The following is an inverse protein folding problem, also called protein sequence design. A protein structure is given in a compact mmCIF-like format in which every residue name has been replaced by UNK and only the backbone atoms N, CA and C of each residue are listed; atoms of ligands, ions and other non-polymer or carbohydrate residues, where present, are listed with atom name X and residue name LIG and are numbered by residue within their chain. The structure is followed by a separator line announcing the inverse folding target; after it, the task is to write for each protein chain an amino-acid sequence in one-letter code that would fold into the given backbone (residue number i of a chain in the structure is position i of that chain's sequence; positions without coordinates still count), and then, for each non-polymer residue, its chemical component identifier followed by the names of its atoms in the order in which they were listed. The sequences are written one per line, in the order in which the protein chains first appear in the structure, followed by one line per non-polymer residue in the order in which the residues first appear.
data_IF_258081040686
#
_entry.id   IF_258081040686
#
_cell.length_a   1.000
_cell.length_b   1.000
_cell.length_c   1.000
_cell.angle_alpha   90.00
_cell.angle_beta   90.00
_cell.angle_gamma   90.00
#
_symmetry.space_group_name_H-M   'P 1'
#
loop_
_entity.id
_entity.type
_entity.pdbx_description
1 polymer ?
#
# COMPACT_ATOMS: atom_id res chain seq x y z
N UNK A 1 59.92 -69.42 31.01
CA UNK A 1 59.37 -68.66 30.82
C UNK A 1 58.93 -68.98 29.18
N UNK A 2 57.37 -69.67 29.14
CA UNK A 2 56.94 -69.95 27.61
C UNK A 2 55.77 -69.13 27.62
N UNK A 3 55.24 -68.55 26.81
CA UNK A 3 54.41 -67.46 26.78
C UNK A 3 53.17 -67.98 25.85
N UNK A 4 52.15 -68.51 25.79
CA UNK A 4 50.97 -68.71 25.23
C UNK A 4 50.35 -67.59 24.27
N UNK A 5 50.50 -68.20 23.07
CA UNK A 5 49.90 -67.36 21.64
C UNK A 5 48.58 -67.33 21.84
N UNK A 6 47.36 -66.74 22.39
CA UNK A 6 46.25 -66.60 21.90
C UNK A 6 45.80 -66.26 21.05
N UNK A 7 45.30 -67.20 20.13
CA UNK A 7 44.89 -66.44 18.41
C UNK A 7 42.88 -65.89 18.92
N UNK A 8 42.85 -64.60 18.44
CA UNK A 8 41.22 -64.24 18.54
C UNK A 8 40.54 -64.09 17.20
N UNK A 9 40.10 -64.81 16.94
CA UNK A 9 38.90 -64.87 15.42
C UNK A 9 38.27 -63.89 15.73
N UNK A 10 38.00 -62.84 14.77
CA UNK A 10 37.77 -61.54 14.00
C UNK A 10 36.36 -62.17 13.36
N UNK A 11 35.68 -61.70 14.04
CA UNK A 11 33.78 -62.10 13.86
C UNK A 11 33.44 -61.10 13.05
N UNK A 12 33.64 -60.70 11.78
CA UNK A 12 32.71 -59.88 11.07
C UNK A 12 31.58 -59.97 10.98
N UNK A 13 30.63 -58.58 11.84
CA UNK A 13 29.65 -58.11 11.64
C UNK A 13 28.98 -57.79 10.23
N UNK A 14 28.08 -58.64 9.28
CA UNK A 14 27.60 -58.25 8.34
C UNK A 14 26.37 -57.18 8.92
N UNK A 15 27.11 -55.91 7.91
CA UNK A 15 25.69 -54.72 8.24
C UNK A 15 24.52 -55.63 7.50
N UNK A 16 23.34 -55.62 8.10
CA UNK A 16 22.17 -55.32 7.22
C UNK A 16 22.03 -53.97 6.65
N UNK A 17 21.74 -54.03 5.18
CA UNK A 17 21.85 -52.93 4.32
C UNK A 17 20.41 -52.27 4.87
N UNK A 18 20.29 -51.55 5.66
CA UNK A 18 18.60 -50.74 5.72
C UNK A 18 18.21 -50.16 4.72
N UNK A 19 17.13 -50.60 3.90
CA UNK A 19 16.25 -50.23 3.51
C UNK A 19 15.62 -48.83 3.56
N UNK A 20 16.92 -48.03 2.81
CA UNK A 20 16.55 -45.75 3.15
C UNK A 20 14.76 -45.70 2.36
N UNK A 21 14.25 -46.33 3.10
CA UNK A 21 13.23 -45.21 3.02
C UNK A 21 13.15 -44.32 2.53
N UNK A 22 13.28 -43.77 1.28
CA UNK A 22 13.32 -42.47 0.77
C UNK A 22 12.44 -41.31 0.93
N UNK A 23 12.71 -40.47 1.65
CA UNK A 23 11.56 -39.78 2.26
C UNK A 23 10.48 -39.12 0.81
N UNK A 24 9.41 -39.76 1.29
CA UNK A 24 8.38 -39.29 0.23
C UNK A 24 8.28 -37.51 0.21
N UNK A 25 9.23 -37.24 -0.79
CA UNK A 25 9.21 -35.95 -0.77
C UNK A 25 7.84 -35.09 -1.61
N UNK A 26 7.43 -33.87 -1.39
CA UNK A 26 6.15 -33.14 -1.78
C UNK A 26 6.30 -33.39 -3.31
N UNK A 27 5.68 -33.75 -3.95
CA UNK A 27 6.07 -33.07 -5.29
C UNK A 27 6.05 -31.20 -5.51
N UNK A 28 6.94 -30.70 -6.52
CA UNK A 28 7.22 -29.58 -6.06
C UNK A 28 6.00 -28.93 -6.72
N UNK A 29 5.42 -28.38 -7.46
CA UNK A 29 4.02 -28.58 -7.84
C UNK A 29 2.87 -28.10 -6.69
N UNK A 30 2.97 -29.52 -5.99
CA UNK A 30 1.84 -29.61 -4.54
C UNK A 30 2.65 -28.53 -3.52
N UNK A 31 4.08 -28.15 -3.77
CA UNK A 31 4.74 -27.96 -2.43
C UNK A 31 4.70 -25.98 -3.22
N UNK A 32 4.61 -25.74 -4.53
CA UNK A 32 4.09 -24.40 -4.96
C UNK A 32 2.93 -24.31 -4.83
N UNK A 33 1.67 -24.76 -4.60
CA UNK A 33 0.49 -24.73 -4.44
C UNK A 33 0.27 -24.42 -3.20
N UNK A 34 0.89 -25.33 -2.20
CA UNK A 34 0.63 -25.28 -0.92
C UNK A 34 1.46 -23.93 -0.40
N UNK A 35 2.42 -23.31 -0.52
CA UNK A 35 3.22 -21.99 0.11
C UNK A 35 2.41 -21.38 -0.73
N UNK A 36 2.47 -21.34 -1.97
CA UNK A 36 1.45 -19.93 -2.45
C UNK A 36 -0.28 -19.72 -1.72
N UNK A 37 -0.79 -20.32 -1.15
CA UNK A 37 -2.06 -20.26 0.06
C UNK A 37 -1.83 -19.57 0.86
N UNK A 38 -0.67 -19.82 1.48
CA UNK A 38 -0.38 -19.14 2.93
C UNK A 38 -0.18 -17.88 2.89
N UNK A 39 -0.34 -16.87 4.10
CA UNK A 39 -0.28 -16.07 4.22
C UNK A 39 1.26 -15.08 4.10
N UNK A 40 1.38 -13.97 3.92
CA UNK A 40 3.19 -13.92 2.86
C UNK A 40 3.90 -13.49 4.49
N UNK A 41 3.71 -13.49 5.54
CA UNK A 41 4.04 -13.84 6.98
C UNK A 41 4.60 -15.24 7.07
N UNK A 42 3.90 -15.93 6.99
CA UNK A 42 3.74 -17.63 6.90
C UNK A 42 5.25 -17.51 5.84
N UNK A 43 5.05 -17.61 4.55
CA UNK A 43 5.70 -17.70 3.58
C UNK A 43 7.31 -17.46 3.68
N UNK A 44 7.36 -15.92 4.49
CA UNK A 44 8.63 -15.15 4.82
C UNK A 44 9.59 -16.16 6.16
N UNK A 45 9.06 -16.81 6.87
CA UNK A 45 9.42 -17.89 7.66
C UNK A 45 9.95 -18.96 7.56
N UNK A 46 8.85 -19.33 6.81
CA UNK A 46 9.28 -21.09 5.85
C UNK A 46 10.14 -20.85 4.82
N UNK A 47 10.65 -19.59 4.61
CA UNK A 47 11.93 -19.87 3.68
C UNK A 47 13.68 -20.52 4.63
N UNK A 48 13.18 -20.66 6.10
CA UNK A 48 14.25 -21.28 6.54
C UNK A 48 14.45 -22.82 7.24
N UNK A 49 13.21 -23.32 6.03
CA UNK A 49 12.88 -24.58 6.53
C UNK A 49 13.75 -25.47 5.31
N UNK A 50 13.97 -24.87 4.29
CA UNK A 50 15.09 -25.28 3.49
C UNK A 50 15.56 -24.07 2.21
N UNK A 51 16.47 -24.93 1.87
CA UNK A 51 17.36 -23.70 0.69
C UNK A 51 16.14 -23.93 -0.66
N UNK A 52 14.96 -25.15 -0.55
CA UNK A 52 14.62 -25.20 -2.05
C UNK A 52 13.23 -24.07 -1.62
N UNK A 53 12.83 -24.04 -0.45
CA UNK A 53 11.75 -23.25 -0.40
C UNK A 53 12.06 -21.64 -0.49
N UNK A 54 13.57 -21.37 0.15
CA UNK A 54 13.95 -20.20 -0.17
C UNK A 54 14.11 -19.34 -1.28
N UNK A 55 14.62 -20.70 -2.52
CA UNK A 55 14.79 -20.39 -3.35
C UNK A 55 13.41 -20.28 -4.56
N UNK A 56 12.58 -21.12 -4.14
CA UNK A 56 10.95 -20.77 -4.59
C UNK A 56 10.19 -19.94 -4.50
N UNK A 57 10.18 -19.42 -3.27
CA UNK A 57 9.21 -18.12 -2.45
C UNK A 57 9.91 -16.71 -3.62
N UNK A 58 11.35 -16.75 -3.77
CA UNK A 58 11.68 -15.51 -4.55
C UNK A 58 11.67 -15.68 -5.69
N UNK A 59 11.06 -16.67 -6.55
CA UNK A 59 10.82 -16.78 -7.71
C UNK A 59 9.81 -16.07 -8.45
N UNK A 60 9.95 -15.29 -9.66
CA UNK A 60 9.29 -14.25 -10.18
C UNK A 60 7.78 -14.70 -10.42
N UNK A 61 7.78 -15.69 -11.19
CA UNK A 61 6.61 -17.00 -11.31
C UNK A 61 5.99 -17.28 -9.97
N UNK A 62 6.62 -17.33 -8.68
CA UNK A 62 5.79 -17.52 -7.21
C UNK A 62 5.45 -15.94 -7.32
N UNK A 63 6.18 -15.18 -6.89
CA UNK A 63 5.99 -14.36 -6.22
C UNK A 63 4.48 -13.60 -7.39
N UNK A 64 4.37 -13.44 -8.39
CA UNK A 64 3.13 -13.17 -9.69
C UNK A 64 1.95 -13.97 -9.02
N UNK A 65 2.05 -15.33 -9.01
CA UNK A 65 1.03 -16.02 -8.80
C UNK A 65 0.55 -15.93 -7.04
N UNK A 66 1.05 -15.59 -6.21
CA UNK A 66 1.14 -15.64 -4.96
C UNK A 66 0.40 -13.94 -5.21
N UNK A 67 0.51 -12.77 -6.22
CA UNK A 67 -0.23 -11.60 -6.08
C UNK A 67 -1.18 -11.65 -6.72
N UNK A 68 -1.58 -12.74 -7.37
CA UNK A 68 -3.00 -12.80 -8.32
C UNK A 68 -4.05 -13.65 -7.29
N UNK A 69 -3.54 -14.56 -6.39
CA UNK A 69 -3.93 -15.50 -5.31
C UNK A 69 -4.19 -13.96 -4.14
N UNK A 70 -3.52 -13.11 -3.87
CA UNK A 70 -3.62 -11.60 -2.58
C UNK A 70 -4.80 -11.40 -3.42
N UNK A 71 -4.79 -10.60 -4.50
CA UNK A 71 -6.32 -9.86 -5.01
C UNK A 71 -6.80 -10.73 -5.20
N UNK A 72 -7.58 -11.83 -4.81
CA UNK A 72 -8.55 -12.70 -4.68
C UNK A 72 -9.08 -12.61 -3.35
N UNK A 73 -8.41 -12.72 -2.37
CA UNK A 73 -8.05 -12.41 -1.16
C UNK A 73 -9.48 -11.50 -0.70
N UNK A 74 -9.70 -11.88 0.86
CA UNK A 74 -10.23 -10.68 1.10
C UNK A 74 -9.49 -9.56 1.51
N UNK A 75 -9.77 -8.28 1.36
CA UNK A 75 -8.63 -6.78 1.60
C UNK A 75 -8.50 -6.58 3.13
N UNK A 76 -7.06 -6.47 3.34
CA UNK A 76 -6.74 -6.09 4.32
C UNK A 76 -6.92 -4.24 4.87
N UNK A 77 -7.54 -4.14 5.91
CA UNK A 77 -7.07 -2.24 6.18
C UNK A 77 -5.96 -2.32 6.87
N UNK A 78 -5.00 -1.40 6.67
CA UNK A 78 -4.13 -1.29 7.30
C UNK A 78 -4.03 0.53 8.11
N UNK A 79 -3.61 0.35 8.79
CA UNK A 79 -3.68 1.57 9.85
C UNK A 79 -2.38 1.88 10.55
N UNK A 80 -1.75 2.82 10.46
CA UNK A 80 -0.89 3.57 10.76
C UNK A 80 -0.51 4.59 11.66
N UNK A 81 0.14 4.61 12.52
CA UNK A 81 0.03 6.01 13.58
C UNK A 81 1.31 6.04 14.49
N UNK A 82 1.99 7.43 14.89
CA UNK A 82 2.80 7.54 15.53
C UNK A 82 2.27 8.07 17.22
N UNK A 83 2.95 7.47 17.95
CA UNK A 83 3.30 7.60 19.41
C UNK A 83 4.26 7.75 19.97
N UNK A 84 4.96 8.42 20.61
CA UNK A 84 6.25 8.80 21.31
C UNK A 84 7.36 8.90 20.36
N UNK A 85 6.90 9.94 19.36
CA UNK A 85 7.87 9.37 18.01
C UNK A 85 8.23 8.30 17.27
N UNK A 86 7.51 6.94 17.90
CA UNK A 86 7.59 6.08 17.03
C UNK A 86 6.59 5.71 16.21
N UNK A 87 6.77 4.85 15.08
CA UNK A 87 5.88 4.50 14.01
C UNK A 87 5.21 3.08 14.58
N UNK A 88 3.51 2.93 14.05
CA UNK A 88 3.37 1.38 14.53
C UNK A 88 2.05 1.26 13.25
N UNK A 89 2.30 -0.20 12.81
CA UNK A 89 1.50 -0.46 12.24
C UNK A 89 0.38 -1.16 12.36
N UNK A 90 -0.96 -1.06 12.27
CA UNK A 90 -1.86 -2.45 12.35
C UNK A 90 -2.33 -2.73 11.54
N UNK A 91 -2.63 -4.07 11.20
CA UNK A 91 -3.82 -5.06 10.14
C UNK A 91 -4.40 -5.63 10.81
N UNK A 92 -6.04 -5.38 9.77
CA UNK A 92 -7.54 -5.77 10.16
C UNK A 92 -8.05 -6.85 8.97
N UNK A 93 -8.45 -7.06 9.04
CA UNK A 93 -9.43 -7.75 7.81
C UNK A 93 -10.27 -7.00 7.86
N UNK A 94 -10.93 -5.72 6.36
CA UNK A 94 -11.61 -5.15 6.00
C UNK A 94 -13.14 -5.39 6.19
N UNK A 95 -13.27 -6.42 5.63
CA UNK A 95 -14.59 -6.91 5.40
C UNK A 95 -15.22 -8.41 5.96
N UNK A 96 -14.25 -8.67 7.17
CA UNK A 96 -14.76 -9.53 8.18
C UNK A 96 -15.53 -8.88 9.24
N UNK A 97 -16.70 -9.53 9.66
CA UNK A 97 -17.42 -9.45 10.50
C UNK A 97 -18.47 -7.75 11.12
N UNK A 98 -19.91 -7.79 10.95
CA UNK A 98 -20.45 -6.66 11.73
C UNK A 98 -20.28 -6.22 12.96
N UNK A 99 -20.25 -6.65 14.07
CA UNK A 99 -20.92 -7.00 15.06
C UNK A 99 -19.62 -7.22 16.41
N UNK A 100 -18.56 -6.42 16.06
CA UNK A 100 -17.68 -6.16 17.32
C UNK A 100 -16.28 -6.35 17.38
N UNK A 101 -15.23 -5.58 18.68
CA UNK A 101 -14.27 -5.39 18.45
C UNK A 101 -13.26 -6.56 17.99
N UNK A 102 -12.16 -5.54 17.10
CA UNK A 102 -11.35 -5.81 16.11
C UNK A 102 -9.99 -6.32 17.18
N UNK A 103 -9.11 -7.10 17.36
CA UNK A 103 -7.84 -7.86 17.35
C UNK A 103 -7.33 -7.31 16.36
N UNK A 104 -5.72 -6.72 15.78
CA UNK A 104 -5.13 -6.44 15.01
C UNK A 104 -4.84 -8.05 14.34
N UNK A 105 -4.43 -8.89 13.28
CA UNK A 105 -4.13 -9.40 12.72
C UNK A 105 -2.89 -9.64 13.14
N UNK A 106 -1.54 -8.56 12.55
CA UNK A 106 -0.22 -8.56 13.61
C UNK A 106 -0.29 -6.65 13.49
N UNK A 107 0.14 -6.76 14.77
CA UNK A 107 0.87 -5.34 14.87
C UNK A 107 2.47 -5.58 15.02
N UNK A 108 3.21 -4.36 14.69
CA UNK A 108 4.83 -4.16 14.61
C UNK A 108 4.95 -2.70 14.96
N UNK A 109 6.05 -2.42 15.59
CA UNK A 109 6.94 -1.29 15.40
C UNK A 109 7.78 -1.52 13.84
N UNK A 110 6.70 0.15 13.38
CA UNK A 110 8.28 0.27 11.70
C UNK A 110 9.20 0.81 12.11
N UNK A 111 10.16 0.07 11.93
CA UNK A 111 11.48 -0.12 12.20
C UNK A 111 12.53 1.04 11.03
N UNK A 112 12.62 2.16 11.22
CA UNK A 112 13.62 2.90 10.18
C UNK A 112 12.48 3.96 9.72
N UNK A 113 11.70 3.82 10.31
CA UNK A 113 10.59 4.98 9.78
C UNK A 113 11.62 6.84 10.49
N UNK A 114 11.32 7.65 9.77
CA UNK A 114 12.20 8.10 10.32
C UNK A 114 11.47 9.55 9.78
N UNK A 115 10.43 10.31 10.61
CA UNK A 115 9.24 11.41 10.40
C UNK A 115 9.18 11.37 8.69
N UNK A 116 8.46 9.97 7.97
CA UNK A 116 8.08 9.58 6.73
C UNK A 116 6.92 9.59 6.89
N UNK A 117 6.20 10.89 5.90
CA UNK A 117 4.69 10.91 5.60
C UNK A 117 4.23 10.54 4.57
N UNK A 118 3.56 9.74 4.77
CA UNK A 118 2.90 8.84 3.66
C UNK A 118 2.58 9.70 2.60
N UNK A 119 3.16 8.75 1.40
CA UNK A 119 3.10 9.85 0.09
C UNK A 119 2.27 9.13 -0.76
N UNK A 120 1.17 8.17 -0.85
CA UNK A 120 0.72 7.37 -1.41
C UNK A 120 -0.25 6.79 -0.84
N UNK A 121 -1.26 6.05 -1.32
CA UNK A 121 -2.06 4.62 -1.04
C UNK A 121 -1.37 3.47 -1.31
N UNK A 122 -1.97 2.67 -0.58
CA UNK A 122 -1.42 1.32 -0.76
C UNK A 122 -1.52 0.83 -2.18
N UNK A 123 -0.75 1.05 -3.16
CA UNK A 123 -0.80 -0.09 -4.48
C UNK A 123 0.02 -1.01 -4.79
N UNK A 124 -1.18 -2.10 -4.93
CA UNK A 124 -0.39 -3.63 -4.95
C UNK A 124 0.35 -3.84 -3.81
N UNK A 125 -0.48 -3.43 -2.95
CA UNK A 125 0.69 -3.92 -1.46
C UNK A 125 1.69 -3.34 -1.20
N UNK A 126 2.34 -2.29 -1.85
CA UNK A 126 3.48 -0.59 -2.00
C UNK A 126 2.79 -0.08 -1.40
N UNK A 127 3.68 0.67 -0.66
CA UNK A 127 3.25 2.19 -0.26
C UNK A 127 4.61 3.16 -0.59
N UNK A 128 4.65 4.48 -0.96
CA UNK A 128 5.77 5.04 -1.10
C UNK A 128 5.53 6.19 -0.12
N UNK A 129 6.87 6.16 0.32
CA UNK A 129 7.05 7.19 1.60
C UNK A 129 8.05 8.50 1.20
N UNK A 130 8.20 9.47 2.05
CA UNK A 130 8.98 10.31 1.99
C UNK A 130 10.46 10.03 1.13
N UNK A 131 11.46 10.61 0.72
CA UNK A 131 12.56 10.58 0.05
C UNK A 131 12.77 9.25 -0.85
N UNK A 132 12.10 8.62 -1.60
CA UNK A 132 12.12 7.82 -2.59
C UNK A 132 11.96 6.23 -1.78
N UNK A 133 11.59 5.85 -0.69
CA UNK A 133 11.40 5.30 -0.11
C UNK A 133 10.28 4.28 -0.25
N UNK A 134 10.24 3.02 -0.38
CA UNK A 134 9.65 2.09 -0.47
C UNK A 134 9.08 1.34 0.43
N UNK A 135 8.01 1.03 0.71
CA UNK A 135 7.49 0.03 2.06
C UNK A 135 6.61 -0.56 1.63
N UNK A 136 7.26 -2.14 2.21
CA UNK A 136 6.19 -3.54 1.86
C UNK A 136 5.74 -3.21 3.18
N UNK A 137 4.58 -3.51 3.67
CA UNK A 137 4.41 -3.77 5.04
C UNK A 137 3.80 -5.59 5.25
N UNK A 138 3.97 -6.15 4.48
CA UNK A 138 3.67 -7.79 4.34
C UNK A 138 5.22 -8.31 4.83
N UNK A 139 6.43 -7.82 4.43
CA UNK A 139 7.38 -7.71 4.56
C UNK A 139 8.40 -7.24 5.74
N UNK A 140 7.64 -6.32 6.21
CA UNK A 140 8.10 -5.35 7.25
C UNK A 140 9.67 -4.51 6.48
N UNK A 141 9.78 -4.31 5.24
CA UNK A 141 10.82 -4.25 5.14
C UNK A 141 10.54 -2.40 4.28
N UNK A 142 11.76 -1.76 4.53
CA UNK A 142 11.86 -0.48 3.39
C UNK A 142 13.08 -0.53 2.48
N UNK A 143 12.43 -0.36 1.37
CA UNK A 143 13.55 -0.31 0.48
C UNK A 143 13.98 1.67 -0.34
N UNK A 144 15.04 1.80 -0.06
CA UNK A 144 15.30 3.12 -0.56
C UNK A 144 15.49 3.08 -1.94
N UNK A 145 15.23 3.64 -3.03
CA UNK A 145 15.43 3.60 -4.41
C UNK A 145 16.77 4.48 -4.84
N UNK A 146 17.64 4.65 -5.38
CA UNK A 146 18.77 5.15 -5.93
C UNK A 146 18.04 6.50 -5.92
N UNK A 147 19.11 7.96 -6.14
CA UNK A 147 18.76 8.94 -5.75
C UNK A 147 18.48 9.17 -7.63
N UNK A 148 17.78 9.93 -8.61
CA UNK A 148 17.81 10.57 -9.64
C UNK A 148 19.18 11.43 -10.14
N UNK A 149 19.64 10.84 -11.28
CA UNK A 149 21.24 11.43 -11.42
C UNK A 149 20.82 12.80 -11.32
N UNK A 150 22.46 13.49 -11.07
CA UNK A 150 22.58 15.17 -10.53
C UNK A 150 22.44 16.14 -11.62
N UNK A 151 21.83 15.85 -12.60
CA UNK A 151 21.84 16.25 -13.89
C UNK A 151 20.51 17.35 -14.09
N UNK A 152 19.70 17.15 -12.83
CA UNK A 152 18.58 18.06 -12.78
C UNK A 152 19.25 19.55 -12.66
N UNK A 153 18.62 20.52 -13.62
CA UNK A 153 18.81 21.96 -13.88
C UNK A 153 18.44 22.28 -12.61
N UNK A 154 18.75 23.28 -11.79
CA UNK A 154 19.37 24.03 -10.75
C UNK A 154 17.77 24.63 -10.61
N UNK A 155 17.19 24.70 -11.79
CA UNK A 155 15.70 25.92 -11.87
C UNK A 155 14.73 24.52 -12.11
N UNK A 156 14.69 23.54 -11.43
CA UNK A 156 13.92 23.00 -11.01
C UNK A 156 14.08 22.33 -9.35
N UNK A 157 13.49 23.32 -8.60
CA UNK A 157 14.03 23.11 -7.26
C UNK A 157 12.88 22.39 -6.47
N UNK A 158 11.50 22.13 -7.15
CA UNK A 158 10.78 21.26 -6.88
C UNK A 158 10.48 19.76 -7.12
N UNK A 159 9.92 19.03 -6.51
CA UNK A 159 10.31 17.58 -6.85
C UNK A 159 8.36 17.16 -5.99
N UNK A 160 7.84 16.22 -6.68
CA UNK A 160 7.02 15.51 -6.70
C UNK A 160 6.95 13.85 -7.16
N UNK A 161 7.05 12.84 -6.47
CA UNK A 161 6.95 11.35 -6.83
C UNK A 161 5.62 10.54 -5.95
N UNK A 162 5.21 9.55 -7.37
CA UNK A 162 4.12 8.69 -7.24
C UNK A 162 4.15 7.41 -7.39
N UNK A 163 3.96 6.72 -6.68
CA UNK A 163 4.00 4.94 -6.98
C UNK A 163 2.41 4.70 -7.82
N UNK A 164 3.26 4.01 -8.81
CA UNK A 164 2.48 3.71 -9.80
C UNK A 164 2.15 1.81 -10.05
N UNK A 165 1.09 1.95 -10.92
CA UNK A 165 1.23 0.18 -10.87
C UNK A 165 0.78 -0.11 -12.62
N UNK A 166 1.15 -0.85 -13.23
CA UNK A 166 1.10 -1.57 -14.57
C UNK A 166 0.24 -2.58 -14.56
N UNK A 167 -0.84 -2.68 -14.69
CA UNK A 167 -1.88 -4.16 -14.35
C UNK A 167 -1.56 -5.21 -15.21
N UNK A 168 -1.06 -4.98 -16.53
CA UNK A 168 -0.94 -5.62 -17.65
C UNK A 168 0.43 -6.43 -17.49
N UNK A 169 1.54 -5.79 -17.15
CA UNK A 169 3.00 -5.86 -17.16
C UNK A 169 2.91 -6.95 -15.40
N UNK A 170 1.94 -6.28 -14.59
CA UNK A 170 2.19 -6.54 -13.21
C UNK A 170 3.41 -6.15 -12.40
N UNK A 171 3.66 -4.65 -12.87
CA UNK A 171 5.03 -4.15 -12.54
C UNK A 171 4.49 -2.87 -11.64
N UNK A 172 5.36 -2.24 -10.90
CA UNK A 172 5.22 -1.07 -10.14
C UNK A 172 6.48 -0.29 -11.10
N UNK A 173 6.07 0.93 -10.88
CA UNK A 173 7.13 2.05 -11.06
C UNK A 173 6.53 3.39 -10.30
N UNK A 174 7.44 3.91 -9.86
CA UNK A 174 7.35 5.13 -9.75
C UNK A 174 7.92 5.99 -10.59
N UNK A 175 6.83 6.98 -10.60
CA UNK A 175 6.80 8.65 -11.16
C UNK A 175 7.28 9.99 -10.45
N UNK A 176 8.45 10.40 -11.09
CA UNK A 176 8.78 11.41 -10.39
C UNK A 176 9.35 12.98 -11.22
N UNK A 177 8.50 13.83 -10.60
CA UNK A 177 8.02 14.86 -11.34
C UNK A 177 9.04 15.84 -10.96
N UNK A 178 9.98 16.47 -11.21
CA UNK A 178 10.82 17.36 -11.23
C UNK A 178 10.39 19.02 -11.85
N UNK A 179 9.90 19.93 -11.35
CA UNK A 179 9.26 21.22 -11.78
C UNK A 179 9.95 22.73 -11.70
N UNK A 180 9.51 23.74 -12.20
CA UNK A 180 9.99 24.80 -11.91
C UNK A 180 8.90 26.06 -12.42
N UNK A 181 9.08 27.16 -12.81
CA UNK A 181 7.92 28.05 -12.68
C UNK A 181 7.59 27.63 -14.77
N UNK A 182 8.36 26.88 -15.38
CA UNK A 182 8.28 27.18 -16.80
C UNK A 182 8.84 25.82 -17.54
N UNK A 183 8.76 24.62 -16.48
CA UNK A 183 9.21 23.37 -17.02
C UNK A 183 9.49 22.42 -16.06
N UNK A 184 9.11 21.34 -16.83
CA UNK A 184 8.75 20.07 -16.01
C UNK A 184 9.55 18.95 -16.63
N UNK A 185 10.46 18.03 -15.54
CA UNK A 185 10.92 16.96 -16.04
C UNK A 185 10.47 15.92 -15.53
N UNK A 186 9.76 14.70 -16.52
CA UNK A 186 9.18 13.36 -15.64
C UNK A 186 10.20 12.31 -15.36
N UNK A 187 10.73 11.57 -15.08
CA UNK A 187 11.35 10.76 -14.74
C UNK A 187 10.67 9.39 -13.97
N UNK A 188 10.93 8.70 -14.46
CA UNK A 188 10.35 7.00 -13.96
C UNK A 188 11.61 5.67 -13.70
N UNK A 189 11.06 5.04 -12.78
CA UNK A 189 11.88 3.82 -12.14
C UNK A 189 10.79 2.72 -11.93
N UNK A 190 11.37 2.12 -12.80
CA UNK A 190 10.49 0.23 -13.10
C UNK A 190 11.29 -0.48 -12.07
N UNK A 191 10.36 -0.88 -10.91
CA UNK A 191 10.96 -2.10 -9.53
C UNK A 191 10.91 -3.25 -10.31
N UNK A 192 12.22 -3.87 -9.69
CA UNK A 192 12.25 -5.10 -9.86
C UNK A 192 13.38 -5.71 -11.27
N UNK A 193 13.54 -4.09 -12.18
CA UNK A 193 14.05 -4.86 -13.21
C UNK A 193 15.83 -3.81 -12.97
N UNK A 194 16.27 -3.49 -14.39
CA UNK A 194 17.55 -2.79 -13.66
C UNK A 194 17.09 -1.28 -13.23
N UNK A 195 16.92 -1.18 -12.08
CA UNK A 195 16.54 0.02 -11.34
C UNK A 195 17.24 1.19 -11.35
N UNK A 196 17.32 1.79 -12.44
CA UNK A 196 17.77 3.37 -12.79
C UNK A 196 16.65 4.04 -13.23
N UNK A 197 16.87 4.94 -12.71
CA UNK A 197 15.55 6.36 -13.04
C UNK A 197 16.28 6.59 -14.82
N UNK A 198 14.86 6.93 -15.74
CA UNK A 198 14.93 7.61 -16.89
C UNK A 198 14.17 8.82 -17.26
N UNK A 199 14.63 9.51 -17.71
CA UNK A 199 13.46 10.73 -18.59
C UNK A 199 12.84 9.47 -19.24
N UNK A 200 11.13 10.22 -18.98
CA UNK A 200 10.02 10.27 -20.25
C UNK A 200 10.63 10.85 -21.02
N UNK A 201 10.92 10.38 -22.33
CA UNK A 201 11.03 11.29 -23.60
C UNK A 201 9.66 11.35 -24.58
N UNK A 202 8.95 10.30 -24.32
CA UNK A 202 7.52 8.99 -25.10
C UNK A 202 6.72 10.46 -24.81
N UNK A 203 5.73 10.91 -25.64
CA UNK A 203 4.42 12.01 -24.89
C UNK A 203 5.08 13.25 -24.55
N UNK A 204 4.72 14.21 -25.00
CA UNK A 204 4.87 15.49 -24.69
C UNK A 204 3.98 15.48 -23.17
N UNK A 205 4.92 15.84 -22.31
CA UNK A 205 4.44 15.89 -20.61
C UNK A 205 4.13 17.63 -20.92
N UNK A 206 2.91 18.11 -20.28
CA UNK A 206 2.69 19.99 -20.59
C UNK A 206 3.45 19.94 -19.22
N UNK A 207 4.26 21.20 -19.66
CA UNK A 207 4.59 21.92 -18.52
C UNK A 207 3.24 22.89 -17.46
N UNK A 208 3.61 21.70 -16.14
CA UNK A 208 2.40 21.90 -15.38
C UNK A 208 3.22 21.86 -14.02
N UNK A 209 3.04 22.43 -12.79
CA UNK A 209 2.95 22.30 -11.44
C UNK A 209 2.12 21.52 -10.18
N UNK A 210 2.52 19.79 -10.19
CA UNK A 210 1.89 19.22 -9.34
C UNK A 210 1.23 20.35 -7.86
N UNK A 211 0.38 20.00 -7.12
CA UNK A 211 -0.03 20.67 -6.49
C UNK A 211 0.73 20.01 -4.66
N UNK A 212 0.68 20.97 -4.20
CA UNK A 212 1.09 20.17 -2.55
C UNK A 212 0.22 19.70 -1.62
N UNK A 213 -1.44 20.05 -2.16
CA UNK A 213 -2.25 19.28 -1.12
C UNK A 213 -2.64 17.89 -1.99
N UNK A 214 -3.01 17.30 -1.40
CA UNK A 214 -3.61 15.93 -1.82
C UNK A 214 -2.18 14.51 -2.10
N UNK A 215 -2.30 13.67 -2.24
CA UNK A 215 -1.27 12.73 -3.04
C UNK A 215 -2.15 11.74 -4.04
N UNK A 216 -1.30 11.56 -4.86
CA UNK A 216 -1.50 10.68 -6.12
C UNK A 216 -2.29 9.29 -6.22
N UNK A 217 -3.09 8.96 -7.05
CA UNK A 217 -3.97 8.07 -6.91
C UNK A 217 -3.82 6.99 -8.22
N UNK A 218 -3.05 5.88 -7.68
CA UNK A 218 -2.98 4.66 -8.70
C UNK A 218 -4.20 3.75 -8.58
N UNK A 219 -4.93 3.61 -10.13
CA UNK A 219 -5.91 2.76 -10.16
C UNK A 219 -6.02 2.22 -11.40
N UNK A 220 -6.59 1.23 -11.90
CA UNK A 220 -6.56 0.59 -13.30
C UNK A 220 -5.75 1.53 -14.33
N UNK A 221 -4.59 1.16 -13.88
CA UNK A 221 -3.30 1.58 -14.94
C UNK A 221 -2.58 3.02 -15.14
N UNK A 222 -3.69 4.15 -14.54
CA UNK A 222 -3.74 5.41 -14.40
C UNK A 222 -3.67 5.89 -13.33
N UNK A 223 -2.79 6.57 -12.61
CA UNK A 223 -2.11 7.65 -11.93
C UNK A 223 -2.81 8.66 -12.21
N UNK A 224 -3.53 9.54 -11.10
CA UNK A 224 -4.40 10.92 -11.04
C UNK A 224 -3.79 11.30 -9.80
N UNK A 225 -3.11 12.92 -10.61
CA UNK A 225 -3.05 13.51 -9.34
C UNK A 225 -3.44 15.35 -9.53
N UNK A 226 -3.19 15.98 -8.59
CA UNK A 226 -3.35 17.56 -8.88
C UNK A 226 -2.47 18.19 -9.03
N UNK A 227 -2.53 19.48 -10.56
CA UNK A 227 -1.59 19.88 -10.75
C UNK A 227 -2.30 21.38 -10.90
N UNK A 228 -1.38 22.67 -11.04
CA UNK A 228 -1.67 23.58 -11.81
C UNK A 228 -0.94 23.94 -13.09
N UNK A 229 -1.69 24.57 -14.33
CA UNK A 229 -1.14 24.96 -15.67
C UNK A 229 -1.66 26.26 -15.56
N UNK A 230 -0.62 27.17 -15.94
CA UNK A 230 -1.48 28.94 -16.12
C UNK A 230 -1.93 29.41 -15.35
N UNK A 231 -1.88 29.19 -13.79
CA UNK A 231 -2.04 29.47 -12.91
C UNK A 231 -4.12 28.71 -12.62
N UNK A 232 -4.64 27.88 -13.43
CA UNK A 232 -5.54 26.91 -13.45
C UNK A 232 -5.52 25.17 -12.84
N UNK A 233 -5.70 25.14 -11.52
CA UNK A 233 -6.20 23.95 -10.90
C UNK A 233 -6.37 22.88 -12.28
N UNK A 234 -6.10 21.98 -12.74
CA UNK A 234 -6.09 20.88 -13.28
C UNK A 234 -6.18 19.31 -12.61
N UNK A 235 -6.69 18.28 -12.81
CA UNK A 235 -6.22 17.10 -12.77
C UNK A 235 -5.30 16.65 -14.46
N UNK A 236 -4.36 15.77 -13.76
CA UNK A 236 -3.11 15.24 -14.66
C UNK A 236 -3.29 13.71 -14.23
N UNK A 237 -3.83 13.16 -15.86
CA UNK A 237 -3.69 11.65 -15.72
C UNK A 237 -2.49 11.05 -16.39
N UNK A 238 -1.48 10.08 -15.59
CA UNK A 238 -0.58 9.35 -16.07
C UNK A 238 -0.97 8.05 -16.96
N UNK A 239 -0.76 7.78 -18.16
CA UNK A 239 -1.21 6.17 -18.11
C UNK A 239 0.37 5.41 -18.18
N UNK A 240 0.28 4.62 -17.41
CA UNK A 240 1.69 3.88 -16.34
C UNK A 240 2.15 3.31 -17.52
N UNK A 241 1.53 2.59 -18.72
CA UNK A 241 1.90 2.02 -19.72
C UNK A 241 2.82 2.62 -20.78
N UNK A 242 1.34 3.53 -21.33
CA UNK A 242 1.98 4.48 -22.72
C UNK A 242 3.14 4.88 -22.09
N UNK A 243 2.85 5.78 -20.53
CA UNK A 243 3.96 6.57 -19.56
C UNK A 243 3.13 7.93 -20.61
N UNK A 244 2.07 8.19 -20.69
CA UNK A 244 1.82 9.40 -21.44
C UNK A 244 0.76 10.19 -20.39
N UNK A 245 0.94 11.44 -20.55
CA UNK A 245 0.29 12.36 -19.41
C UNK A 245 -0.76 13.08 -20.54
N UNK A 246 -1.98 13.30 -19.72
CA UNK A 246 -2.98 13.88 -19.97
C UNK A 246 -4.09 14.88 -19.15
N UNK A 247 -4.03 16.12 -19.37
CA UNK A 247 -5.13 17.16 -18.65
C UNK A 247 -6.48 16.74 -18.70
N UNK A 248 -7.15 17.01 -17.40
CA UNK A 248 -8.69 16.45 -16.92
C UNK A 248 -8.43 18.23 -16.61
N UNK A 249 -9.97 18.59 -16.83
CA UNK A 249 -10.75 19.67 -16.20
C UNK A 249 -11.52 19.22 -15.34
N UNK A 250 -11.34 20.19 -14.31
CA UNK A 250 -12.07 20.09 -13.13
C UNK A 250 -13.86 20.18 -13.56
N UNK A 251 -14.90 19.45 -12.88
CA UNK A 251 -16.38 20.06 -13.42
C UNK A 251 -16.08 21.42 -13.15
N UNK A 252 -17.26 22.44 -13.99
CA UNK A 252 -17.43 23.57 -14.53
C UNK A 252 -18.42 23.91 -13.02
N UNK A 253 -18.64 24.85 -12.54
CA UNK A 253 -19.30 25.38 -11.67
C UNK A 253 -19.56 24.56 -9.71
N UNK A 254 -18.40 24.21 -9.77
CA UNK A 254 -17.82 23.22 -8.58
C UNK A 254 -17.36 24.06 -7.37
N UNK A 255 -18.31 23.86 -6.42
CA UNK A 255 -17.69 24.48 -5.27
C UNK A 255 -16.39 24.01 -4.61
N UNK A 256 -15.82 23.41 -5.34
CA UNK A 256 -14.81 22.65 -5.05
C UNK A 256 -13.52 23.01 -5.22
N UNK A 257 -13.29 24.47 -5.35
CA UNK A 257 -12.12 25.40 -5.88
C UNK A 257 -11.55 25.93 -4.49
N UNK A 258 -11.64 24.97 -3.63
CA UNK A 258 -11.23 25.59 -1.80
C UNK A 258 -11.25 24.50 -1.18
N UNK A 259 -11.80 23.43 -1.31
CA UNK A 259 -11.82 22.42 -0.13
C UNK A 259 -11.13 21.19 -0.90
N UNK A 260 -10.27 20.36 0.09
CA UNK A 260 -9.39 19.34 -0.20
C UNK A 260 -10.02 18.22 -0.57
N UNK A 261 -10.03 17.81 -1.84
CA UNK A 261 -10.64 16.90 -3.17
C UNK A 261 -9.69 15.54 -2.86
N UNK A 262 -10.32 14.42 -2.85
CA UNK A 262 -10.22 13.09 -3.05
C UNK A 262 -10.24 12.55 -4.56
N UNK A 263 -9.90 12.25 -4.83
CA UNK A 263 -10.20 11.21 -6.48
C UNK A 263 -9.74 9.75 -5.60
N UNK A 264 -10.95 9.37 -6.42
CA UNK A 264 -11.21 7.63 -5.81
C UNK A 264 -11.46 7.24 -7.42
N UNK A 265 -11.35 5.49 -7.49
CA UNK A 265 -12.38 4.89 -8.40
C UNK A 265 -13.73 4.90 -8.04
N UNK A 266 -15.09 5.43 -8.90
CA UNK A 266 -16.04 4.64 -8.94
C UNK A 266 -16.76 4.57 -9.72
N UNK A 267 -17.12 3.42 -9.58
CA UNK A 267 -17.66 2.81 -11.07
C UNK A 267 -17.06 2.57 -12.04
N UNK A 268 -15.33 2.01 -11.87
CA UNK A 268 -14.50 1.76 -12.86
C UNK A 268 -14.19 3.32 -13.30
N UNK A 269 -14.71 4.24 -13.37
CA UNK A 269 -14.72 5.65 -13.41
C UNK A 269 -13.67 6.64 -12.28
N UNK A 270 -12.83 7.70 -12.71
CA UNK A 270 -12.40 8.81 -11.96
C UNK A 270 -14.12 9.55 -11.02
N UNK A 271 -13.69 9.51 -9.51
CA UNK A 271 -14.65 10.71 -9.11
C UNK A 271 -13.87 11.13 -8.44
N UNK A 272 -14.68 12.68 -8.10
CA UNK A 272 -14.18 13.57 -7.26
C UNK A 272 -15.26 13.80 -5.73
N UNK A 273 -14.46 13.65 -4.73
CA UNK A 273 -15.13 13.39 -3.55
C UNK A 273 -14.26 14.69 -2.72
N UNK A 274 -15.45 15.14 -1.68
CA UNK A 274 -14.62 16.47 -0.28
C UNK A 274 -14.31 15.17 0.63
N UNK A 275 -12.75 15.84 1.12
CA UNK A 275 -12.49 15.24 2.17
C UNK A 275 -13.67 15.14 3.60
N UNK A 276 -14.56 16.30 3.98
CA UNK A 276 -15.14 16.50 4.90
C UNK A 276 -16.92 16.37 4.21
N UNK A 277 -17.12 15.27 5.13
CA UNK A 277 -17.95 14.74 4.69
C UNK A 277 -19.06 14.89 3.76
N UNK A 278 -19.24 14.00 2.17
CA UNK A 278 -19.19 14.83 1.04
C UNK A 278 -20.85 14.34 1.07
N UNK A 279 -21.25 15.82 0.36
CA UNK A 279 -22.90 16.02 0.16
C UNK A 279 -22.92 15.72 -1.15
N UNK A 280 -21.70 15.30 -2.05
CA UNK A 280 -21.90 15.23 -3.42
C UNK A 280 -20.41 14.49 -4.14
N UNK A 281 -20.71 14.21 -5.39
CA UNK A 281 -19.57 13.16 -5.58
C UNK A 281 -19.71 13.50 -7.58
N UNK A 282 -18.55 13.92 -8.03
CA UNK A 282 -18.52 13.95 -9.34
C UNK A 282 -17.64 12.62 -10.32
N UNK A 283 -18.56 12.67 -11.01
CA UNK A 283 -17.72 11.50 -11.50
C UNK A 283 -17.45 11.20 -13.25
N UNK A 284 -16.38 11.29 -14.07
CA UNK A 284 -15.92 11.84 -14.67
C UNK A 284 -16.47 11.00 -15.91
N UNK A 285 -17.21 11.36 -17.13
CA UNK A 285 -18.06 10.57 -18.26
C UNK A 285 -17.20 10.45 -18.71
N UNK A 286 -16.99 10.76 -19.51
CA UNK A 286 -15.63 10.84 -20.77
C UNK A 286 -14.27 10.30 -20.79
N UNK A 287 -14.25 9.54 -21.57
CA UNK A 287 -12.54 9.12 -21.80
C UNK A 287 -11.43 10.59 -22.21
N UNK A 288 -12.13 11.43 -22.85
CA UNK A 288 -11.34 12.94 -22.95
C UNK A 288 -11.14 13.85 -21.59
N UNK A 289 -12.06 13.49 -20.60
CA UNK A 289 -11.56 13.73 -19.61
C UNK A 289 -12.09 15.66 -19.20
N UNK A 290 -13.24 15.81 -20.03
CA UNK A 290 -13.89 16.87 -20.21
C UNK A 290 -15.61 17.25 -19.66
N UNK A 291 -16.10 15.91 -19.36
CA UNK A 291 -17.20 15.99 -19.42
C UNK A 291 -17.69 14.93 -17.46
N UNK A 292 -18.30 15.81 -16.91
CA UNK A 292 -18.59 14.98 -15.26
C UNK A 292 -20.29 15.26 -14.94
N UNK A 293 -19.95 13.74 -14.20
CA UNK A 293 -21.93 13.92 -13.73
C UNK A 293 -21.70 14.10 -12.26
N UNK A 294 -22.57 14.90 -11.46
CA UNK A 294 -22.99 15.69 -10.55
C UNK A 294 -23.76 14.70 -9.50
N UNK A 295 -23.45 13.90 -8.67
CA UNK A 295 -24.28 13.20 -8.04
C UNK A 295 -24.53 13.21 -6.87
N UNK A 296 -25.48 14.05 -6.45
CA UNK A 296 -26.46 14.38 -5.04
C UNK A 296 -26.13 12.85 -4.16
N UNK A 297 -25.18 13.26 -2.64
CA UNK A 297 -25.02 11.86 -2.05
C UNK A 297 -26.29 11.68 -0.97
N UNK A 298 -26.65 10.67 -0.38
CA UNK A 298 -27.60 10.33 0.42
C UNK A 298 -27.51 11.47 1.52
N UNK A 299 -28.09 12.27 2.64
CA UNK A 299 -27.71 13.17 4.03
C UNK A 299 -27.34 11.85 5.03
N UNK A 300 -26.24 11.37 5.32
CA UNK A 300 -25.76 10.43 6.64
C UNK A 300 -26.15 10.66 7.37
N UNK A 301 -26.77 9.62 8.03
CA UNK A 301 -27.36 9.51 9.66
C UNK A 301 -26.06 8.94 10.70
N UNK A 302 -25.45 10.22 10.54
CA UNK A 302 -24.26 9.91 11.59
C UNK A 302 -24.24 9.79 13.01
N UNK A 303 -24.25 9.86 13.85
CA UNK A 303 -23.44 10.20 15.46
C UNK A 303 -23.30 11.34 15.47
N UNK A 304 -24.18 12.59 16.16
CA UNK A 304 -23.70 14.13 15.89
C UNK A 304 -22.20 13.88 16.14
N UNK A 305 -21.38 12.69 17.08
CA UNK A 305 -20.03 13.23 17.69
C UNK A 305 -19.38 13.05 16.54
N UNK A 306 -19.73 11.95 15.96
CA UNK A 306 -18.39 11.94 14.88
C UNK A 306 -18.52 12.60 13.67
N UNK A 307 -18.56 13.74 13.28
CA UNK A 307 -18.99 14.76 12.14
C UNK A 307 -17.56 15.65 12.48
N UNK A 308 -17.10 15.80 13.27
CA UNK A 308 -16.54 17.27 13.58
C UNK A 308 -14.64 16.14 13.45
N UNK A 309 -14.91 15.00 13.73
CA UNK A 309 -13.03 14.33 13.87
C UNK A 309 -13.04 13.73 12.75
N UNK A 310 -13.75 13.03 12.33
CA UNK A 310 -13.62 12.16 11.01
C UNK A 310 -12.95 12.64 9.88
N UNK A 311 -12.59 12.01 8.66
CA UNK A 311 -12.31 12.03 7.60
C UNK A 311 -12.20 11.16 6.85
N UNK A 312 -12.77 11.52 5.55
CA UNK A 312 -12.83 10.43 4.46
C UNK A 312 -10.95 9.98 3.87
N UNK A 313 -11.05 8.70 4.39
CA UNK A 313 -9.20 8.50 3.48
C UNK A 313 -9.43 7.82 2.71
N UNK A 314 -10.20 7.02 2.00
CA UNK A 314 -10.06 5.65 0.92
C UNK A 314 -11.74 5.77 0.27
N UNK A 315 -11.61 4.38 -0.37
CA UNK A 315 -12.73 4.13 -0.54
C UNK A 315 -12.43 2.17 -0.71
N UNK A 316 -13.60 1.32 -0.04
CA UNK A 316 -13.06 -0.04 -0.41
C UNK A 316 -13.51 -0.69 -1.93
N UNK A 317 -13.22 -2.03 -2.63
CA UNK A 317 -13.61 -2.24 -3.81
C UNK A 317 -14.78 -2.50 -3.54
N UNK A 318 -15.90 -2.57 -2.90
CA UNK A 318 -17.46 -2.82 -2.38
C UNK A 318 -17.75 -1.38 -2.97
N UNK A 319 -17.06 -0.29 -3.05
CA UNK A 319 -17.52 0.89 -3.19
C UNK A 319 -18.06 2.08 -2.07
N UNK A 320 -17.54 1.48 -0.75
CA UNK A 320 -17.89 2.00 0.47
C UNK A 320 -17.12 3.40 0.86
N UNK A 321 -17.48 4.40 1.01
CA UNK A 321 -16.40 5.39 1.63
C UNK A 321 -16.40 4.88 3.10
N UNK A 322 -14.76 5.06 3.31
CA UNK A 322 -14.01 4.83 4.22
C UNK A 322 -13.24 5.90 4.92
N UNK A 323 -14.10 6.43 6.57
CA UNK A 323 -13.94 7.58 7.49
C UNK A 323 -13.29 7.02 8.82
N UNK A 324 -12.05 7.88 8.78
CA UNK A 324 -11.54 7.76 10.09
C UNK A 324 -11.12 9.25 10.82
N UNK A 325 -10.94 8.64 12.13
CA UNK A 325 -10.51 9.92 13.02
C UNK A 325 -8.78 10.25 12.66
N UNK A 326 -8.65 11.69 12.43
CA UNK A 326 -6.90 12.49 12.58
C UNK A 326 -6.58 11.94 13.65
N UNK A 327 -7.07 11.56 15.16
CA UNK A 327 -6.24 11.45 16.22
C UNK A 327 -7.29 10.35 16.82
N UNK A 328 -6.67 9.47 17.77
CA UNK A 328 -7.06 8.77 19.15
C UNK A 328 -6.66 9.12 20.30
N UNK A 329 -7.28 8.22 20.98
CA UNK A 329 -6.28 8.00 22.26
C UNK A 329 -6.26 6.62 22.77
N UNK A 330 -7.38 5.48 23.48
CA UNK A 330 -7.39 4.50 24.04
C UNK A 330 -8.15 3.47 22.40
N UNK A 331 -8.83 3.92 21.86
CA UNK A 331 -9.80 3.29 20.78
C UNK A 331 -10.19 4.47 19.91
N UNK A 332 -10.87 4.17 18.64
CA UNK A 332 -11.19 4.72 17.57
C UNK A 332 -12.84 4.11 17.08
N UNK A 333 -13.13 4.26 16.06
CA UNK A 333 -14.25 3.53 14.84
C UNK A 333 -13.45 4.27 13.50
N UNK A 334 -13.74 3.39 12.29
CA UNK A 334 -13.37 3.37 11.47
C UNK A 334 -14.71 3.22 10.50
N UNK A 335 -15.58 3.95 9.66
CA UNK A 335 -16.58 4.35 9.15
C UNK A 335 -16.81 4.09 7.44
N UNK A 336 -17.97 3.05 7.66
CA UNK A 336 -18.07 3.06 6.46
C UNK A 336 -19.19 2.82 6.05
N UNK A 337 -19.61 3.62 4.50
CA UNK A 337 -20.45 4.54 4.37
C UNK A 337 -21.11 3.89 2.59
N UNK A 338 -21.43 3.30 1.99
CA UNK A 338 -21.92 2.89 0.82
C UNK A 338 -23.14 3.93 0.54
N UNK A 339 -22.52 4.65 -0.50
CA UNK A 339 -23.38 5.55 -1.00
C UNK A 339 -24.75 4.95 -2.14
N UNK A 340 -24.58 4.01 -2.49
CA UNK A 340 -25.70 3.07 -3.44
C UNK A 340 -27.15 2.62 -2.29
N UNK A 341 -26.11 2.00 -0.99
CA UNK A 341 -27.45 1.57 -0.38
C UNK A 341 -28.20 2.22 0.48
N UNK A 342 -27.61 3.71 0.77
CA UNK A 342 -27.22 4.83 1.65
C UNK A 342 -27.04 3.98 3.05
N UNK A 343 -26.28 3.10 3.29
CA UNK A 343 -26.57 2.31 4.84
C UNK A 343 -24.80 2.77 5.00
N UNK A 344 -24.71 2.66 6.49
CA UNK A 344 -23.66 2.91 7.22
C UNK A 344 -22.87 1.53 7.80
N UNK A 345 -22.15 0.77 7.77
CA UNK A 345 -21.45 0.24 9.23
C UNK A 345 -20.56 0.88 10.00
N UNK A 346 -20.04 0.58 11.35
CA UNK A 346 -18.85 0.92 12.11
C UNK A 346 -18.24 -0.06 12.45
N UNK A 347 -16.81 0.15 12.40
CA UNK A 347 -15.76 -1.16 12.85
C UNK A 347 -15.16 -0.37 14.44
N UNK A 348 -15.46 -1.12 15.50
CA UNK A 348 -15.02 -0.40 16.37
C UNK A 348 -13.68 -0.84 17.22
N UNK A 349 -12.81 -0.10 17.32
CA UNK A 349 -11.57 -0.50 17.71
C UNK A 349 -11.34 -0.28 19.09
N UNK A 350 -10.67 -1.24 20.22
CA UNK A 350 -10.57 -1.16 21.56
C UNK A 350 -9.58 -1.44 22.16
N UNK A 351 -8.65 -0.74 23.02
CA UNK A 351 -7.94 -1.22 24.21
C UNK A 351 -6.80 -1.62 23.26
N UNK A 352 -5.96 -1.15 22.07
CA UNK A 352 -4.62 -1.39 21.42
C UNK A 352 -3.82 -0.97 21.83
N UNK A 353 -3.93 0.31 23.41
CA UNK A 353 -2.59 0.43 24.05
C UNK A 353 -2.76 -0.86 25.17
N UNK A 354 -1.97 -1.95 25.09
CA UNK A 354 -1.83 -2.87 26.17
C UNK A 354 -0.66 -2.12 27.26
N UNK A 355 -0.83 -3.02 28.21
CA UNK A 355 0.08 -2.45 29.64
C UNK A 355 1.31 -1.53 29.53
N UNK A 356 2.17 -2.74 28.46
CA UNK A 356 3.55 -2.29 27.47
C UNK A 356 3.36 -0.91 27.49
N UNK A 357 2.64 -0.32 26.48
CA UNK A 357 2.40 0.93 25.96
C UNK A 357 2.28 2.14 27.45
N UNK A 358 1.24 1.42 28.20
CA UNK A 358 1.09 2.33 29.74
C UNK A 358 2.12 2.24 30.38
N UNK A 359 3.05 1.96 30.89
CA UNK A 359 4.52 1.71 31.52
C UNK A 359 5.32 2.59 31.07
N UNK A 360 5.51 3.29 29.87
CA UNK A 360 6.87 4.24 29.81
C UNK A 360 6.59 5.40 30.55
N UNK A 361 7.33 5.55 31.62
CA UNK A 361 7.43 6.37 32.70
C UNK A 361 7.75 8.07 32.22
N UNK A 362 6.98 8.40 32.22
CA UNK A 362 6.47 9.78 31.80
C UNK A 362 5.20 10.11 31.85
N UNK A 363 4.98 11.10 33.12
CA UNK A 363 4.05 11.96 33.30
C UNK A 363 3.35 12.42 32.39
N UNK A 364 1.91 12.73 32.47
CA UNK A 364 1.04 12.85 31.18
C UNK A 364 1.27 14.64 31.05
N UNK A 365 0.62 15.19 29.80
CA UNK A 365 -0.46 16.00 29.29
C UNK A 365 -0.21 15.26 28.11
N UNK A 366 -1.51 14.64 27.59
CA UNK A 366 -2.05 14.66 26.24
C UNK A 366 -1.42 13.43 25.48
N UNK A 367 -1.76 12.35 25.96
CA UNK A 367 -1.27 11.23 24.93
C UNK A 367 -2.35 11.19 23.73
N UNK A 368 -2.08 12.52 23.09
CA UNK A 368 -2.81 11.90 21.76
C UNK A 368 -1.99 11.46 20.57
N UNK A 369 -2.07 10.37 19.89
CA UNK A 369 -2.31 9.34 18.58
C UNK A 369 -2.26 10.47 17.62
N UNK A 370 -1.41 10.94 16.94
CA UNK A 370 -2.13 11.45 15.51
C UNK A 370 -1.86 10.27 14.71
N UNK A 371 -3.37 9.81 13.68
CA UNK A 371 -3.29 8.68 12.92
C UNK A 371 -2.81 9.14 11.60
N UNK A 372 -1.96 8.81 10.83
CA UNK A 372 -0.70 8.97 10.32
C UNK A 372 -1.19 8.50 8.32
N UNK A 373 -2.13 7.18 8.70
CA UNK A 373 -2.52 6.93 7.44
C UNK A 373 -3.45 5.67 7.99
N UNK A 374 -4.70 5.28 7.13
CA UNK A 374 -5.78 4.36 6.80
C UNK A 374 -5.54 3.99 5.13
N UNK A 375 -5.20 2.80 4.67
CA UNK A 375 -5.19 1.89 3.94
C UNK A 375 -6.04 1.20 3.79
N UNK A 376 -7.09 1.11 3.18
CA UNK A 376 -8.58 0.45 2.31
C UNK A 376 -7.56 -0.04 1.15
N UNK A 377 -8.20 -1.64 1.45
CA UNK A 377 -7.81 -2.46 0.22
C UNK A 377 -6.22 -2.97 0.02
N UNK A 378 -5.46 -2.94 1.14
CA UNK A 378 -4.62 -3.23 1.10
C UNK A 378 -4.25 -4.83 1.21
N UNK A 379 -3.31 -5.12 -0.53
CA UNK A 379 -3.13 -6.73 -0.10
C UNK A 379 -2.09 -6.93 0.17
N UNK A 380 -1.64 -8.41 0.55
CA UNK A 380 -0.29 -9.08 0.76
C UNK A 380 1.09 -9.04 -0.32
N UNK A 381 1.73 -8.73 -0.46
CA UNK A 381 2.88 -8.75 -1.45
C UNK A 381 4.19 -9.33 -0.81
N UNK A 382 4.68 -9.94 -1.76
CA UNK A 382 6.29 -11.07 -1.92
C UNK A 382 7.01 -9.95 -2.51
N UNK A 383 6.95 -9.03 -2.85
CA UNK A 383 8.00 -8.28 -4.15
C UNK A 383 9.03 -7.82 -3.21
N UNK A 384 9.75 -8.00 -3.25
CA UNK A 384 11.01 -7.13 -2.63
C UNK A 384 12.06 -6.78 -3.90
N UNK A 385 13.19 -6.21 -3.40
CA UNK A 385 13.82 -5.45 -3.79
C UNK A 385 15.76 -5.58 -3.57
#
# INVERSE_FOLDING_TARGET
MRVFKKNKKRRRREKSRDDRSQPNHIPLDLTFEILSRLPAKSIVRYQCVSKLWSSFTTLPSFINSFASRSSSRSPRLLLTFTLQGKHFVFSFPQNQNPEGSYSPVYSYHMKNAYNDYMRSESVHGLILLYGFRIWNPSLRRIFTLPHPEEHIPISLCSRRSYLCYDPLEGKHKVLCLYYGSSSVEPLIITLGAQESWRIITKGRCPVHSPTKEGYGRCFNGILYYQARVDDHDIIMSFDVKSESFSPINYPKYSSFRRSYKMMIPYDGRLALVTRDFPSELYILKDADGHEWTRQCLPRVRFKSKWRIYMQLKGITDAGELVFAPKSFVDSFYILYFDPRRNSTREAFFEGFMGDEFRRSDYGFPNNRTDCFGVFANHMESLVSF
#
